data_IF_320388487789
#
_entry.id   IF_320388487789
#
_cell.length_a   1.000
_cell.length_b   1.000
_cell.length_c   1.000
_cell.angle_alpha   90.00
_cell.angle_beta   90.00
_cell.angle_gamma   90.00
#
_symmetry.space_group_name_H-M   'P 1'
#
loop_
_entity.id
_entity.type
_entity.pdbx_description
1 polymer ?
#
# COMPACT_ATOMS: atom_id res chain seq x y z
N UNK A 1 1.66 20.08 -7.92
CA UNK A 1 0.77 18.95 -9.00
C UNK A 1 1.61 17.38 -8.47
N UNK A 2 0.72 16.78 -8.57
CA UNK A 2 0.94 15.16 -8.29
C UNK A 2 0.57 14.61 -9.57
N UNK A 3 1.77 13.52 -9.50
CA UNK A 3 1.94 12.52 -10.54
C UNK A 3 2.02 11.42 -9.90
N UNK A 4 1.25 9.98 -10.52
CA UNK A 4 1.85 9.01 -10.12
C UNK A 4 2.37 8.22 -11.45
N UNK A 5 3.22 7.43 -11.37
CA UNK A 5 3.55 6.37 -11.94
C UNK A 5 4.54 5.41 -11.70
N UNK A 6 5.18 4.16 -11.91
CA UNK A 6 5.40 2.80 -11.73
C UNK A 6 6.87 3.32 -10.47
N UNK A 7 6.76 2.52 -10.11
CA UNK A 7 7.92 2.45 -9.14
C UNK A 7 9.67 2.01 -10.29
N UNK A 8 10.62 2.77 -9.79
CA UNK A 8 12.10 2.39 -10.47
C UNK A 8 12.58 2.01 -9.52
N UNK A 9 13.78 1.01 -9.87
CA UNK A 9 14.90 0.33 -8.50
C UNK A 9 15.63 1.93 -8.50
N UNK A 10 15.25 2.85 -9.00
CA UNK A 10 16.18 4.13 -8.96
C UNK A 10 15.55 5.01 -7.60
N UNK A 11 14.16 4.80 -7.72
CA UNK A 11 13.47 5.31 -6.40
C UNK A 11 13.96 4.66 -5.22
N UNK A 12 14.71 3.56 -5.14
CA UNK A 12 15.09 2.60 -3.73
C UNK A 12 15.15 3.75 -2.82
N UNK A 13 16.64 4.62 -2.83
CA UNK A 13 16.63 5.68 -1.36
C UNK A 13 15.45 6.35 -1.30
N UNK A 14 14.70 6.72 -1.53
CA UNK A 14 13.75 7.58 -1.76
C UNK A 14 12.37 7.08 -0.69
N UNK A 15 12.22 5.67 -1.12
CA UNK A 15 11.63 4.69 -0.28
C UNK A 15 11.72 3.98 0.78
N UNK A 16 12.67 3.95 0.89
CA UNK A 16 13.27 3.63 2.39
C UNK A 16 13.27 4.48 3.08
N UNK A 17 13.55 5.81 3.27
CA UNK A 17 13.22 6.82 3.70
C UNK A 17 11.89 7.20 4.23
N UNK A 18 10.93 7.12 3.30
CA UNK A 18 9.60 7.48 3.41
C UNK A 18 9.51 5.76 4.57
N UNK A 19 9.70 4.63 4.54
CA UNK A 19 9.54 3.73 5.28
C UNK A 19 9.89 3.78 6.44
N UNK A 20 11.18 4.19 6.61
CA UNK A 20 11.78 4.48 8.15
C UNK A 20 10.82 5.57 8.58
N UNK A 21 10.46 6.99 8.09
CA UNK A 21 9.72 7.76 8.75
C UNK A 21 8.45 7.81 8.88
N UNK A 22 7.77 6.89 7.92
CA UNK A 22 6.14 6.61 8.09
C UNK A 22 5.69 5.16 8.93
N UNK A 23 6.28 4.15 8.47
CA UNK A 23 6.21 3.14 8.98
C UNK A 23 7.51 2.15 10.62
N UNK A 24 8.42 3.48 10.33
CA UNK A 24 9.27 2.84 11.55
C UNK A 24 10.12 1.39 11.36
N UNK A 25 10.18 1.13 9.81
CA UNK A 25 10.20 -0.47 9.47
C UNK A 25 11.70 0.11 8.88
N UNK A 26 12.16 -1.28 8.47
CA UNK A 26 13.36 -0.94 7.61
C UNK A 26 13.54 -2.77 6.90
N UNK A 27 13.50 -2.29 5.52
CA UNK A 27 13.88 -3.77 5.04
C UNK A 27 14.99 -3.31 4.39
N UNK A 28 15.33 -4.83 3.53
CA UNK A 28 16.40 -4.77 2.45
C UNK A 28 16.03 -4.24 1.40
N UNK A 29 16.68 -3.78 0.46
CA UNK A 29 16.23 -3.03 -0.65
C UNK A 29 16.19 -4.05 -1.57
N UNK A 30 16.46 -5.03 -1.37
CA UNK A 30 16.21 -6.66 -2.58
C UNK A 30 14.51 -6.61 -2.50
N UNK A 31 13.92 -6.25 -1.47
CA UNK A 31 12.51 -6.30 -0.93
C UNK A 31 11.88 -6.19 -1.84
N UNK A 32 11.72 -5.23 -2.23
CA UNK A 32 11.65 -4.06 -3.15
C UNK A 32 11.22 -4.51 -4.67
N UNK A 33 12.76 -4.95 -5.06
CA UNK A 33 12.92 -5.43 -6.30
C UNK A 33 11.82 -6.77 -6.12
N UNK A 34 12.19 -7.56 -5.14
CA UNK A 34 10.96 -8.84 -5.42
C UNK A 34 9.80 -8.47 -5.84
N UNK A 35 9.22 -7.15 -4.98
CA UNK A 35 7.69 -6.31 -5.28
C UNK A 35 7.56 -6.27 -6.94
N UNK A 36 8.65 -5.67 -7.16
CA UNK A 36 8.12 -5.12 -8.44
C UNK A 36 8.09 -6.22 -9.27
N UNK A 37 9.03 -7.32 -9.54
CA UNK A 37 9.11 -8.54 -10.01
C UNK A 37 7.95 -9.49 -10.15
N UNK A 38 7.01 -9.46 -8.93
CA UNK A 38 6.01 -9.99 -8.65
C UNK A 38 4.54 -9.14 -9.77
N UNK A 39 5.05 -8.19 -9.54
CA UNK A 39 3.67 -6.93 -10.30
C UNK A 39 4.06 -5.76 -10.37
N UNK A 40 4.24 -5.24 -11.43
CA UNK A 40 5.05 -3.88 -11.84
C UNK A 40 4.04 -2.97 -11.93
N UNK A 41 2.43 -3.28 -11.97
CA UNK A 41 1.57 -2.45 -11.93
C UNK A 41 0.74 -2.36 -10.23
N UNK A 42 1.25 -3.13 -9.56
CA UNK A 42 1.30 -2.98 -8.43
C UNK A 42 1.85 -1.72 -7.41
N UNK A 43 3.27 -1.49 -7.75
CA UNK A 43 3.99 -1.21 -6.96
C UNK A 43 4.33 0.38 -7.85
N UNK A 44 3.28 1.71 -7.14
CA UNK A 44 3.17 3.09 -7.75
C UNK A 44 3.35 3.61 -6.58
N UNK A 45 4.61 5.08 -6.97
CA UNK A 45 4.89 5.89 -6.72
C UNK A 45 4.17 7.16 -6.77
N UNK A 46 4.17 8.22 -5.93
CA UNK A 46 3.17 9.58 -5.98
C UNK A 46 4.51 10.64 -5.82
N UNK A 47 4.63 11.52 -6.69
CA UNK A 47 5.46 12.60 -6.59
C UNK A 47 4.44 13.87 -6.69
N UNK A 48 5.09 14.74 -5.63
CA UNK A 48 4.88 15.81 -5.53
C UNK A 48 5.76 17.23 -6.26
N UNK A 49 5.88 17.89 -7.04
CA UNK A 49 6.80 18.55 -8.18
C UNK A 49 7.86 17.86 -7.72
N UNK A 50 7.75 16.61 -8.39
CA UNK A 50 9.34 15.67 -8.70
C UNK A 50 9.78 15.41 -7.60
N UNK A 51 9.14 15.24 -6.25
CA UNK A 51 9.72 14.88 -5.35
C UNK A 51 8.44 13.58 -5.13
N UNK A 52 9.31 12.48 -4.46
CA UNK A 52 8.33 10.88 -4.03
C UNK A 52 7.90 11.54 -2.55
N UNK A 53 6.56 11.25 -2.23
CA UNK A 53 6.06 11.55 -1.21
C UNK A 53 5.34 10.43 -0.99
N UNK A 54 4.94 9.79 -1.31
CA UNK A 54 4.18 8.31 -0.64
C UNK A 54 4.13 7.10 -2.21
N UNK A 55 3.80 5.97 -1.54
CA UNK A 55 3.98 5.10 -2.74
C UNK A 55 3.07 4.03 -2.26
N UNK A 56 2.86 3.06 -2.87
CA UNK A 56 1.79 1.87 -2.46
C UNK A 56 2.54 0.42 -3.40
N UNK A 57 3.00 -0.55 -2.26
CA UNK A 57 3.35 -1.78 -3.02
C UNK A 57 2.43 -3.13 -2.29
N UNK A 58 1.88 -3.77 -3.63
CA UNK A 58 0.72 -4.79 -3.84
C UNK A 58 1.33 -5.60 -4.84
N UNK A 59 1.39 -6.28 -4.49
CA UNK A 59 1.33 -8.56 -5.25
C UNK A 59 0.31 -9.10 -5.24
N UNK A 60 0.32 -9.93 -6.40
CA UNK A 60 -0.95 -10.82 -6.07
C UNK A 60 -1.05 -11.91 -5.42
N UNK A 61 -2.42 -12.38 -5.02
CA UNK A 61 -2.32 -13.41 -3.29
C UNK A 61 -3.50 -14.03 -4.45
N UNK A 62 -3.16 -15.02 -5.02
CA UNK A 62 -4.23 -15.78 -5.46
C UNK A 62 -4.96 -15.32 -6.81
N UNK A 63 -5.78 -15.81 -7.45
CA UNK A 63 -6.63 -15.59 -8.73
C UNK A 63 -7.24 -14.39 -8.55
N UNK A 64 -7.78 -13.39 -9.38
CA UNK A 64 -8.26 -11.87 -8.90
C UNK A 64 -8.35 -11.25 -7.93
N UNK A 65 -7.08 -11.47 -7.13
CA UNK A 65 -6.68 -10.90 -5.80
C UNK A 65 -5.63 -10.16 -5.93
N UNK A 66 -5.13 -8.93 -5.19
CA UNK A 66 -4.54 -8.20 -4.78
C UNK A 66 -4.08 -8.04 -3.82
N UNK A 67 -2.84 -8.01 -2.81
CA UNK A 67 -2.68 -8.03 -1.33
C UNK A 67 -2.00 -6.42 -1.23
N UNK A 68 -2.45 -5.68 -0.96
CA UNK A 68 -1.12 -4.67 -0.45
C UNK A 68 -0.62 -4.84 1.20
N UNK A 69 0.91 -4.49 0.66
CA UNK A 69 1.75 -5.09 1.68
C UNK A 69 2.45 -3.63 2.41
N UNK A 70 1.93 -2.48 1.39
CA UNK A 70 2.81 -1.30 2.24
C UNK A 70 2.08 -0.35 1.74
N UNK A 71 1.47 0.83 2.34
CA UNK A 71 0.83 2.33 1.95
C UNK A 71 1.67 3.13 2.92
N UNK A 72 2.15 4.13 2.32
CA UNK A 72 3.20 4.90 2.84
C UNK A 72 3.01 6.34 2.40
N UNK A 73 3.17 7.45 3.07
CA UNK A 73 3.24 8.62 2.92
C UNK A 73 4.24 9.26 3.79
N UNK A 74 4.75 10.47 3.57
CA UNK A 74 5.43 11.40 4.23
C UNK A 74 4.83 11.74 5.15
N UNK A 75 5.13 11.99 6.36
CA UNK A 75 4.58 12.97 7.52
C UNK A 75 4.42 14.13 6.90
N UNK A 76 3.14 15.20 7.30
CA UNK A 76 3.10 16.26 6.67
C UNK A 76 2.61 16.44 5.42
N UNK A 77 2.63 15.30 4.59
CA UNK A 77 1.52 14.98 3.53
C UNK A 77 0.67 14.39 3.81
N UNK A 78 0.28 13.72 4.73
CA UNK A 78 -0.83 13.05 4.77
C UNK A 78 -2.42 13.29 4.85
N UNK A 79 -2.32 14.67 5.20
CA UNK A 79 -4.14 15.31 5.02
C UNK A 79 -4.11 15.50 3.53
N UNK A 80 -3.63 15.28 2.36
CA UNK A 80 -3.48 15.90 1.16
C UNK A 80 -3.88 14.90 -0.07
N UNK A 81 -4.93 13.56 0.60
CA UNK A 81 -5.80 12.71 -0.08
C UNK A 81 -4.50 11.92 -0.67
N UNK A 82 -3.33 11.83 -0.49
CA UNK A 82 -2.36 11.45 -1.50
C UNK A 82 -2.42 10.00 -0.89
N UNK A 83 -2.66 9.27 -0.40
CA UNK A 83 -3.16 7.87 0.16
C UNK A 83 -4.35 7.35 -0.62
N UNK A 84 -5.47 8.55 -0.88
CA UNK A 84 -6.14 7.97 -1.68
C UNK A 84 -6.08 8.07 -2.81
N UNK A 85 -5.23 8.53 -3.42
CA UNK A 85 -5.01 8.89 -4.69
C UNK A 85 -4.11 7.76 -5.46
N UNK A 86 -3.57 7.27 -4.20
CA UNK A 86 -2.48 6.12 -4.68
C UNK A 86 -3.15 4.81 -4.70
N UNK A 87 -3.87 4.63 -3.30
CA UNK A 87 -5.43 3.64 -3.67
C UNK A 87 -5.74 3.59 -4.75
N UNK A 88 -6.45 4.37 -5.44
CA UNK A 88 -7.32 4.67 -6.53
C UNK A 88 -6.70 4.24 -7.70
N UNK A 89 -5.26 4.50 -8.15
CA UNK A 89 -4.80 4.21 -9.38
C UNK A 89 -4.43 2.97 -8.55
N UNK A 90 -4.13 1.96 -7.93
CA UNK A 90 -4.31 1.03 -7.47
C UNK A 90 -5.51 0.05 -7.82
N UNK A 91 -6.61 0.47 -7.60
CA UNK A 91 -7.81 -0.19 -7.69
C UNK A 91 -7.94 0.07 -9.88
N UNK A 92 -7.20 0.77 -10.32
CA UNK A 92 -7.53 1.12 -11.65
C UNK A 92 -6.61 -0.17 -12.41
N UNK A 93 -5.37 0.09 -11.45
CA UNK A 93 -4.31 -1.35 -12.08
C UNK A 93 -4.93 -2.55 -12.12
N UNK A 94 -5.91 -2.91 -10.71
CA UNK A 94 -6.50 -4.06 -10.76
C UNK A 94 -7.38 -4.65 -11.64
N UNK A 95 -8.48 -3.38 -12.00
CA UNK A 95 -9.48 -3.89 -12.66
C UNK A 95 -9.05 -4.41 -13.85
N UNK A 96 -7.86 -3.32 -14.67
CA UNK A 96 -7.66 -3.65 -15.95
C UNK A 96 -6.39 -4.98 -16.14
N UNK A 97 -5.82 -5.62 -15.07
CA UNK A 97 -5.63 -6.80 -14.51
C UNK A 97 -6.95 -7.99 -14.68
N UNK A 98 -7.81 -8.03 -14.47
CA UNK A 98 -9.06 -8.79 -14.25
C UNK A 98 -8.98 -9.22 -12.30
N UNK A 99 -8.31 -8.09 -11.68
CA UNK A 99 -8.20 -8.67 -10.02
C UNK A 99 -9.79 -7.63 -10.02
N UNK A 100 -9.96 -8.48 -9.18
CA UNK A 100 -11.58 -7.86 -8.03
C UNK A 100 -11.47 -7.85 -7.00
N UNK A 101 -10.93 -8.05 -6.20
CA UNK A 101 -10.58 -8.29 -4.82
C UNK A 101 -9.08 -7.56 -4.25
N UNK A 102 -9.46 -6.80 -3.56
CA UNK A 102 -8.18 -6.27 -2.74
C UNK A 102 -7.91 -6.27 -0.77
N UNK A 103 -6.86 -7.07 -0.57
CA UNK A 103 -6.88 -7.28 1.01
C UNK A 103 -5.80 -6.78 1.33
N UNK A 104 -5.53 -6.72 2.82
CA UNK A 104 -4.34 -5.87 3.49
C UNK A 104 -4.93 -6.56 5.09
N UNK A 105 -3.69 -6.39 5.66
CA UNK A 105 -4.02 -6.35 7.09
C UNK A 105 -3.55 -5.24 7.87
N UNK A 106 -3.75 -4.98 8.83
CA UNK A 106 -3.68 -3.65 9.59
C UNK A 106 -3.24 -4.36 11.08
N UNK A 107 -2.44 -3.34 11.48
CA UNK A 107 -2.87 -3.43 13.41
C UNK A 107 -3.45 -2.90 13.88
N UNK A 108 -4.24 -3.45 14.95
CA UNK A 108 -5.64 -3.65 15.60
C UNK A 108 -5.72 -2.25 15.89
N UNK A 109 -4.33 -1.70 16.65
CA UNK A 109 -4.21 -0.63 17.40
C UNK A 109 -4.17 0.56 16.36
N UNK A 110 -4.24 0.43 15.02
CA UNK A 110 -3.90 1.88 14.24
C UNK A 110 -5.23 1.95 13.50
N UNK A 111 -5.88 2.93 14.10
CA UNK A 111 -7.71 3.27 14.51
C UNK A 111 -7.15 3.96 13.35
N UNK A 112 -6.22 5.03 12.79
CA UNK A 112 -6.74 5.83 11.90
C UNK A 112 -6.59 5.49 10.90
N UNK A 113 -5.76 4.30 10.67
CA UNK A 113 -5.61 3.25 9.20
C UNK A 113 -6.79 2.32 8.78
N UNK A 114 -7.33 1.91 10.02
CA UNK A 114 -8.55 1.29 9.87
C UNK A 114 -9.52 2.21 9.32
N UNK A 115 -9.65 3.15 9.74
CA UNK A 115 -10.72 4.19 9.56
C UNK A 115 -11.03 4.92 8.30
N UNK A 116 -9.22 4.98 7.68
CA UNK A 116 -9.00 5.35 6.07
C UNK A 116 -9.75 4.03 5.15
N UNK A 117 -9.10 2.79 5.65
CA UNK A 117 -9.03 1.69 5.05
C UNK A 117 -10.86 1.48 4.96
N UNK A 118 -11.31 1.64 5.61
CA UNK A 118 -13.15 1.43 5.86
C UNK A 118 -13.93 2.39 4.92
N UNK A 119 -13.47 3.89 4.88
CA UNK A 119 -13.69 4.72 3.98
C UNK A 119 -12.97 4.53 2.47
N UNK A 120 -12.66 3.91 2.21
CA UNK A 120 -12.40 3.40 0.88
C UNK A 120 -13.39 2.44 0.71
N UNK A 121 -13.79 1.83 1.74
CA UNK A 121 -14.74 0.28 0.88
C UNK A 121 -14.62 -0.46 1.61
N UNK A 122 -13.27 -0.94 2.46
CA UNK A 122 -12.95 -2.30 3.09
C UNK A 122 -13.94 -2.21 4.31
N UNK A 123 -14.02 -3.72 4.52
CA UNK A 123 -14.48 -4.19 5.58
C UNK A 123 -13.57 -5.28 6.30
N UNK A 124 -13.55 -5.43 7.69
CA UNK A 124 -12.92 -6.28 8.24
C UNK A 124 -13.33 -7.61 8.36
N UNK A 125 -12.92 -9.14 7.57
CA UNK A 125 -13.52 -10.47 7.40
C UNK A 125 -12.34 -11.27 8.20
N UNK A 126 -11.88 -10.89 8.72
CA UNK A 126 -10.98 -11.90 10.01
C UNK A 126 -9.90 -11.39 10.78
N UNK A 127 -9.23 -11.42 11.60
CA UNK A 127 -7.92 -11.72 12.38
C UNK A 127 -6.72 -12.48 12.48
N UNK A 128 -6.09 -11.89 12.86
CA UNK A 128 -4.53 -12.67 12.62
C UNK A 128 -4.20 -12.54 14.58
N UNK A 129 -4.24 -13.38 15.14
CA UNK A 129 -3.29 -13.34 16.55
C UNK A 129 -1.68 -12.74 16.57
N UNK A 130 -1.16 -12.25 17.14
CA UNK A 130 0.45 -12.09 16.78
C UNK A 130 1.33 -11.91 15.35
N UNK A 131 0.90 -11.16 14.88
CA UNK A 131 0.70 -10.84 12.91
C UNK A 131 2.01 -10.31 13.43
N UNK A 132 2.64 -9.41 13.87
CA UNK A 132 3.49 -8.46 13.96
C UNK A 132 4.71 -8.91 14.95
N UNK A 133 6.08 -8.41 14.43
CA UNK A 133 7.09 -8.96 15.37
C UNK A 133 7.05 -8.43 16.63
N UNK A 134 6.08 -7.43 17.11
CA UNK A 134 5.97 -6.67 18.60
C UNK A 134 4.87 -8.03 19.03
N UNK A 135 4.20 -8.73 18.36
CA UNK A 135 2.93 -9.55 19.26
C UNK A 135 1.93 -9.16 18.86
N UNK A 136 1.66 -8.03 18.34
CA UNK A 136 0.72 -7.16 18.18
C UNK A 136 -0.16 -8.15 17.12
N UNK A 137 -1.46 -8.25 17.20
CA UNK A 137 -2.72 -8.78 16.02
C UNK A 137 -2.76 -7.71 15.06
N UNK A 138 -3.51 -8.48 13.99
CA UNK A 138 -3.97 -7.53 12.72
C UNK A 138 -5.42 -7.88 12.30
N UNK A 139 -6.23 -7.06 12.12
CA UNK A 139 -7.82 -7.14 11.53
C UNK A 139 -6.95 -7.65 9.92
N UNK A 140 -7.51 -8.42 8.92
CA UNK A 140 -7.65 -8.90 7.67
C UNK A 140 -8.88 -7.82 6.94
N UNK A 141 -8.41 -7.01 6.13
CA UNK A 141 -9.78 -6.49 5.45
C UNK A 141 -9.67 -6.94 4.20
N UNK A 142 -11.05 -6.81 3.61
CA UNK A 142 -10.90 -6.93 2.06
C UNK A 142 -12.13 -6.04 1.48
N UNK A 143 -11.70 -5.60 0.01
CA UNK A 143 -12.57 -4.57 -0.56
C UNK A 143 -13.04 -5.50 -1.79
N UNK A 144 -13.94 -5.10 -2.32
CA UNK A 144 -14.44 -6.00 -3.79
C UNK A 144 -14.58 -4.57 -4.77
N UNK A 145 -13.81 -4.77 -6.01
CA UNK A 145 -13.51 -3.68 -6.70
C UNK A 145 -14.67 -3.80 -7.54
N UNK A 146 -15.25 -2.75 -8.11
CA UNK A 146 -16.57 -2.98 -9.44
C UNK A 146 -15.77 -2.11 -10.42
N UNK A 147 -16.21 -3.34 -12.01
CA UNK A 147 -15.63 -2.40 -12.92
C UNK A 147 -16.39 -1.52 -13.63
#
# INVERSE_FOLDING_TARGET
MFVTRPFSPTDIPHIVSIVNESLRENYPPSLYLTVQNLWRDGFIVLLENGKIVGFVAAVPSGSKIARVLMLAVLPGHRKRAIGQRLMGELYRNCIMNGMDTVILEVRKSNKMAILFYERQGFSVNGEIEKFYSNGEGAYKMVKVLQS
#
